data_IF_957063890595
#
_entry.id   IF_957063890595
#
_cell.length_a   1.000
_cell.length_b   1.000
_cell.length_c   1.000
_cell.angle_alpha   90.00
_cell.angle_beta   90.00
_cell.angle_gamma   90.00
#
_symmetry.space_group_name_H-M   'P 1'
#
loop_
_entity.id
_entity.type
_entity.pdbx_description
1 polymer ?
#
# COMPACT_ATOMS: atom_id res chain seq x y z
N UNK A 1 -9.28 1.60 16.68
CA UNK A 1 -7.93 1.64 17.65
C UNK A 1 -7.48 1.04 16.83
N UNK A 2 -5.56 0.19 17.25
CA UNK A 2 -4.62 -0.14 16.53
C UNK A 2 -5.02 -1.77 15.78
N UNK A 3 -6.25 -1.77 16.55
CA UNK A 3 -6.21 -3.28 15.86
C UNK A 3 -7.73 -3.16 15.16
N UNK A 4 -8.30 -3.39 14.18
CA UNK A 4 -9.51 -3.50 13.79
C UNK A 4 -9.83 -4.75 13.24
N UNK A 5 -11.09 -5.56 13.27
CA UNK A 5 -11.53 -6.84 12.75
C UNK A 5 -12.44 -5.76 11.34
N UNK A 6 -12.19 -6.31 10.02
CA UNK A 6 -12.87 -6.65 8.96
C UNK A 6 -13.78 -7.60 8.61
N UNK A 7 -15.35 -7.19 9.47
CA UNK A 7 -16.00 -8.55 9.15
C UNK A 7 -16.50 -8.95 7.64
N UNK A 8 -16.29 -7.78 6.90
CA UNK A 8 -16.14 -8.58 5.07
C UNK A 8 -15.08 -9.67 4.56
N UNK A 9 -14.04 -9.26 4.95
CA UNK A 9 -12.79 -9.98 4.42
C UNK A 9 -12.49 -11.03 5.70
N UNK A 10 -12.96 -11.48 6.74
CA UNK A 10 -12.86 -11.99 8.08
C UNK A 10 -11.51 -11.69 8.71
N UNK A 11 -11.00 -11.02 8.42
CA UNK A 11 -10.04 -10.71 8.60
C UNK A 11 -9.22 -9.63 9.85
N UNK A 12 -8.17 -9.60 10.30
CA UNK A 12 -7.78 -8.54 11.55
C UNK A 12 -6.72 -7.90 10.89
N UNK A 13 -7.21 -6.28 10.74
CA UNK A 13 -6.02 -5.09 10.23
C UNK A 13 -5.36 -4.54 11.49
N UNK A 14 -4.12 -4.47 11.48
CA UNK A 14 -3.50 -3.44 12.55
C UNK A 14 -3.39 -2.09 11.59
N UNK A 15 -3.52 -1.06 11.98
CA UNK A 15 -3.41 0.33 11.40
C UNK A 15 -2.39 0.63 11.63
N UNK A 16 -1.52 0.59 9.75
CA UNK A 16 -0.03 1.00 9.60
C UNK A 16 -0.60 2.42 8.74
N UNK A 17 -0.29 3.78 8.67
CA UNK A 17 -0.46 4.67 8.02
C UNK A 17 0.78 5.01 7.65
N UNK A 18 1.59 4.18 6.64
CA UNK A 18 2.80 4.35 6.06
C UNK A 18 2.25 5.45 4.31
N UNK A 19 1.65 4.50 4.30
CA UNK A 19 0.95 5.55 2.80
C UNK A 19 0.41 6.67 2.61
N UNK A 20 -0.63 7.32 3.88
CA UNK A 20 -1.09 8.47 3.62
C UNK A 20 -1.13 9.90 3.63
N UNK A 21 0.50 9.72 3.71
CA UNK A 21 1.01 11.05 3.46
C UNK A 21 1.34 10.95 1.87
N UNK A 22 1.16 10.21 1.43
CA UNK A 22 1.59 10.14 -0.18
C UNK A 22 0.03 9.90 -0.63
N UNK A 23 -1.04 9.52 -0.24
CA UNK A 23 -2.54 9.46 -0.72
C UNK A 23 -2.96 11.12 -0.24
N UNK A 24 -2.82 11.50 0.61
CA UNK A 24 -3.55 12.78 1.24
C UNK A 24 -2.84 13.89 -0.08
N UNK A 25 -1.48 13.78 0.24
CA UNK A 25 -0.86 14.69 -0.98
C UNK A 25 -1.45 14.68 -2.78
N UNK A 26 -1.93 13.45 -2.86
CA UNK A 26 -2.08 13.03 -4.64
C UNK A 26 -3.46 13.70 -4.22
N UNK A 27 -4.89 13.52 -3.09
CA UNK A 27 -5.52 14.44 -3.16
C UNK A 27 -6.35 15.76 -2.99
N UNK A 28 -5.30 16.10 -2.06
CA UNK A 28 -5.47 17.56 -2.51
C UNK A 28 -4.58 18.12 -3.87
N UNK A 29 -3.84 17.43 -4.36
CA UNK A 29 -3.13 18.10 -5.84
C UNK A 29 -4.59 18.08 -6.89
N UNK A 30 -5.59 16.57 -6.69
CA UNK A 30 -6.84 16.54 -7.10
C UNK A 30 -8.12 17.51 -6.68
N UNK A 31 -8.01 18.01 -5.29
CA UNK A 31 -8.93 18.88 -5.20
C UNK A 31 -8.76 20.08 -5.53
N UNK A 32 -7.46 20.80 -5.69
CA UNK A 32 -7.34 22.06 -6.28
C UNK A 32 -7.21 22.29 -7.47
N UNK A 33 -6.49 21.32 -8.11
CA UNK A 33 -6.46 21.55 -9.96
C UNK A 33 -7.46 20.63 -10.78
N UNK A 34 -8.19 20.01 -10.15
CA UNK A 34 -8.99 19.06 -10.51
C UNK A 34 -10.13 18.98 -10.59
N UNK A 35 -10.59 19.84 -9.35
CA UNK A 35 -11.79 20.31 -8.45
C UNK A 35 -12.48 18.66 -8.27
N UNK A 36 -12.07 17.59 -7.78
CA UNK A 36 -12.05 16.46 -7.48
C UNK A 36 -12.54 16.37 -5.91
N UNK A 37 -13.43 15.89 -5.44
CA UNK A 37 -13.58 15.49 -4.27
C UNK A 37 -12.56 14.46 -3.38
N UNK A 38 -11.59 14.67 -2.14
CA UNK A 38 -11.23 13.63 -1.76
C UNK A 38 -11.92 12.81 -0.62
N UNK A 39 -10.90 11.99 -1.14
CA UNK A 39 -11.44 10.80 -0.47
C UNK A 39 -10.68 10.40 1.56
N UNK A 40 -11.55 9.71 2.14
CA UNK A 40 -11.43 9.55 3.45
C UNK A 40 -10.30 7.90 2.91
N UNK A 41 -8.90 7.88 3.89
CA UNK A 41 -8.01 6.97 3.42
C UNK A 41 -7.85 6.08 4.62
N UNK A 42 -7.64 4.89 4.81
CA UNK A 42 -7.26 4.47 6.37
C UNK A 42 -6.35 3.24 5.49
N UNK A 43 -5.27 2.66 5.88
CA UNK A 43 -4.57 1.58 5.50
C UNK A 43 -4.04 0.79 6.78
N UNK A 44 -4.51 -0.72 6.70
CA UNK A 44 -4.25 -1.37 7.63
C UNK A 44 -3.27 -3.14 7.08
N UNK A 45 -2.75 -3.54 7.71
CA UNK A 45 -2.04 -4.55 7.21
C UNK A 45 -2.96 -5.83 7.98
N UNK A 46 -3.14 -6.95 7.10
CA UNK A 46 -4.21 -7.49 7.53
C UNK A 46 -3.80 -8.96 7.81
N UNK A 47 -3.97 -9.48 8.72
CA UNK A 47 -3.98 -11.04 9.10
C UNK A 47 -4.70 -11.51 9.44
N UNK A 48 -4.94 -13.16 9.31
CA UNK A 48 -5.80 -13.83 9.37
C UNK A 48 -6.52 -13.99 10.76
N UNK A 49 -5.95 -14.01 11.64
CA UNK A 49 -6.53 -14.12 13.14
C UNK A 49 -5.95 -13.13 14.49
N UNK A 50 -6.56 -12.94 15.20
CA UNK A 50 -6.30 -12.03 16.26
C UNK A 50 -5.15 -12.06 16.84
N UNK A 51 -4.49 -13.42 17.17
CA UNK A 51 -3.19 -13.84 17.77
C UNK A 51 -2.01 -13.34 16.91
N UNK A 52 -2.28 -13.91 15.45
CA UNK A 52 -1.20 -13.27 14.76
C UNK A 52 -0.87 -11.41 14.77
N UNK A 53 -1.91 -10.86 14.88
CA UNK A 53 -2.11 -9.92 14.71
C UNK A 53 -1.40 -8.92 16.24
N UNK A 54 -1.68 -9.65 17.38
CA UNK A 54 -1.11 -9.24 18.39
C UNK A 54 0.55 -9.75 18.73
N UNK A 55 1.17 -10.57 17.91
CA UNK A 55 1.90 -10.92 17.99
C UNK A 55 3.00 -10.27 16.99
N UNK A 56 2.33 -9.99 15.87
CA UNK A 56 3.40 -8.47 14.80
C UNK A 56 3.05 -7.59 15.47
N UNK A 57 2.14 -7.03 16.32
CA UNK A 57 1.84 -5.71 16.95
C UNK A 57 3.48 -5.55 17.83
N UNK A 58 3.35 -6.85 18.86
CA UNK A 58 4.91 -6.72 19.55
C UNK A 58 5.88 -6.92 18.74
N UNK A 59 6.02 -7.82 17.82
CA UNK A 59 6.79 -7.95 17.31
C UNK A 59 7.52 -6.52 16.63
N UNK A 60 6.54 -5.39 16.14
CA UNK A 60 7.29 -4.38 15.21
C UNK A 60 7.56 -3.34 17.02
N UNK A 61 6.81 -3.54 18.07
CA UNK A 61 7.63 -2.72 19.50
C UNK A 61 8.61 -3.28 19.22
N UNK A 62 9.32 -4.38 19.76
CA UNK A 62 10.33 -5.30 19.76
C UNK A 62 11.35 -5.06 19.14
N UNK A 63 11.15 -4.22 17.78
CA UNK A 63 12.08 -4.36 16.43
C UNK A 63 12.31 -3.01 16.74
N UNK A 64 11.41 -2.25 16.97
CA UNK A 64 11.53 -0.34 17.30
C UNK A 64 12.37 -0.11 18.15
N UNK A 65 12.26 -0.99 19.45
CA UNK A 65 13.25 -0.86 20.84
C UNK A 65 14.27 -1.60 20.08
N UNK A 66 14.71 -2.67 19.25
CA UNK A 66 16.05 -3.03 19.28
C UNK A 66 16.65 -1.72 18.28
N UNK A 67 15.95 -1.00 17.30
CA UNK A 67 16.75 -0.03 16.90
C UNK A 67 16.84 1.26 17.32
N UNK A 68 16.43 1.32 18.14
CA UNK A 68 16.64 2.73 18.73
C UNK A 68 17.49 2.70 19.44
N UNK A 69 17.94 1.89 20.44
CA UNK A 69 19.59 2.38 20.83
C UNK A 69 20.76 1.75 20.38
N UNK A 70 21.82 2.50 19.87
CA UNK A 70 22.98 2.44 19.01
C UNK A 70 23.48 1.10 19.48
N UNK A 71 23.45 0.02 21.11
CA UNK A 71 23.58 -0.66 21.53
C UNK A 71 23.30 -2.49 21.01
N UNK A 72 21.75 -1.92 21.43
CA UNK A 72 21.01 -2.97 20.60
C UNK A 72 20.82 -3.31 19.10
N UNK A 73 20.65 -2.06 18.52
CA UNK A 73 20.98 -1.83 17.14
C UNK A 73 22.30 -2.78 16.70
N UNK A 74 23.63 -2.66 17.00
CA UNK A 74 24.56 -3.27 16.27
C UNK A 74 24.41 -4.91 17.25
N UNK A 75 24.12 -4.96 18.43
CA UNK A 75 23.36 -6.36 18.46
C UNK A 75 22.77 -7.37 17.55
N UNK A 76 21.76 -6.22 17.07
CA UNK A 76 20.63 -7.25 15.97
C UNK A 76 20.91 -6.87 14.47
N UNK A 77 22.50 -6.25 14.30
CA UNK A 77 23.41 -6.61 13.02
C UNK A 77 24.15 -7.42 13.67
N UNK A 78 24.85 -7.83 14.38
CA UNK A 78 25.91 -8.89 14.77
C UNK A 78 25.14 -9.89 14.73
N UNK A 79 24.01 -10.08 15.15
CA UNK A 79 23.51 -11.63 15.54
C UNK A 79 21.78 -10.96 14.43
N UNK A 80 21.23 -11.26 13.54
CA UNK A 80 20.58 -10.82 13.42
C UNK A 80 19.37 -12.45 13.27
N UNK A 81 19.75 -13.31 13.07
CA UNK A 81 19.80 -14.82 13.07
C UNK A 81 18.81 -15.35 14.43
N UNK A 82 19.57 -14.78 15.44
CA UNK A 82 19.59 -15.16 16.81
C UNK A 82 18.31 -14.03 17.22
N UNK A 83 18.86 -12.74 17.07
CA UNK A 83 17.77 -11.28 17.47
C UNK A 83 16.38 -11.84 16.55
N UNK A 84 16.20 -12.56 15.49
CA UNK A 84 15.24 -12.52 14.73
C UNK A 84 14.07 -13.93 14.84
N UNK A 85 15.07 -14.89 15.72
CA UNK A 85 14.05 -16.40 15.34
C UNK A 85 14.59 -16.85 14.50
N UNK A 86 15.58 -16.33 13.36
CA UNK A 86 16.03 -16.84 11.97
C UNK A 86 14.64 -16.17 10.89
N UNK A 87 13.93 -15.51 11.52
CA UNK A 87 13.24 -14.68 10.28
C UNK A 87 14.27 -14.11 9.36
N UNK A 88 15.35 -13.34 10.14
CA UNK A 88 16.56 -12.35 9.14
C UNK A 88 17.71 -13.30 9.55
N UNK A 89 18.71 -13.29 7.99
CA UNK A 89 19.77 -14.65 8.08
C UNK A 89 20.96 -13.08 7.22
N UNK A 90 22.09 -12.82 7.97
CA UNK A 90 23.43 -11.81 6.84
C UNK A 90 23.26 -12.89 5.82
N UNK A 91 23.38 -13.83 5.10
CA UNK A 91 23.03 -14.40 3.79
C UNK A 91 21.97 -13.59 3.02
N UNK A 92 21.04 -12.76 3.48
CA UNK A 92 19.67 -12.42 2.94
C UNK A 92 18.41 -13.64 3.06
N UNK A 93 17.52 -13.26 2.25
CA UNK A 93 16.85 -13.98 2.11
C UNK A 93 16.96 -15.08 0.38
N UNK A 94 16.57 -16.56 1.74
CA UNK A 94 16.18 -17.40 -0.36
C UNK A 94 15.91 -17.25 -0.98
N UNK A 95 16.14 -17.12 -1.99
CA UNK A 95 15.49 -16.50 -3.33
C UNK A 95 14.22 -18.00 -3.83
N UNK A 96 14.77 -19.01 -3.09
CA UNK A 96 13.56 -20.43 -3.70
C UNK A 96 12.45 -19.51 -2.42
N UNK A 97 12.67 -19.64 -1.35
CA UNK A 97 11.59 -19.73 -0.72
C UNK A 97 11.00 -18.44 -1.37
N UNK A 98 11.93 -16.69 -1.72
CA UNK A 98 11.09 -16.11 -2.39
C UNK A 98 9.95 -16.13 -3.37
N UNK A 99 10.28 -17.15 -4.09
CA UNK A 99 9.51 -17.33 -5.59
C UNK A 99 8.39 -18.24 -4.80
N UNK A 100 7.67 -18.62 -3.83
CA UNK A 100 6.60 -19.11 -3.28
C UNK A 100 6.17 -17.90 -2.32
N UNK A 101 6.67 -16.90 -2.02
CA UNK A 101 5.49 -15.38 -1.27
C UNK A 101 4.95 -15.07 -2.04
N UNK A 102 4.06 -14.17 -1.75
CA UNK A 102 2.63 -13.62 -3.28
C UNK A 102 2.38 -12.61 -1.95
N UNK A 103 2.13 -11.12 -2.20
CA UNK A 103 1.25 -10.08 -1.68
C UNK A 103 -0.14 -10.18 -2.30
N UNK A 104 -1.07 -9.41 -1.64
CA UNK A 104 -2.24 -8.89 -2.31
C UNK A 104 -2.68 -8.09 -1.59
N UNK A 105 -2.85 -6.91 -1.93
CA UNK A 105 -3.45 -5.71 -1.15
C UNK A 105 -5.14 -5.58 -1.52
N UNK A 106 -6.03 -5.21 -0.80
CA UNK A 106 -7.68 -5.18 -1.53
C UNK A 106 -7.63 -3.79 -0.45
N UNK A 107 -7.95 -2.79 -2.03
CA UNK A 107 -8.62 -1.48 -1.86
C UNK A 107 -9.97 -1.92 -1.19
N UNK A 108 -10.39 -1.28 -0.48
CA UNK A 108 -12.02 -1.41 -0.43
C UNK A 108 -13.02 0.29 -0.40
N UNK A 109 -13.24 0.36 -1.38
CA UNK A 109 -14.51 1.44 -1.17
C UNK A 109 -15.48 1.39 -0.92
N UNK A 110 -16.22 2.85 -0.10
CA UNK A 110 -17.43 2.74 -0.16
C UNK A 110 -17.95 4.54 -0.41
N UNK A 111 -18.51 4.49 -1.45
CA UNK A 111 -19.36 5.66 -2.03
C UNK A 111 -20.97 6.18 -2.31
N UNK A 112 -21.36 7.04 -2.50
CA UNK A 112 -22.44 7.57 -2.83
C UNK A 112 -23.31 7.16 -4.34
N UNK A 113 -24.45 6.64 -4.57
CA UNK A 113 -24.52 6.65 -5.41
C UNK A 113 -25.08 7.97 -6.43
N UNK A 114 -25.48 9.06 -5.37
CA UNK A 114 -25.81 10.15 -6.04
C UNK A 114 -24.75 11.13 -6.37
N UNK A 115 -24.22 11.68 -6.86
CA UNK A 115 -23.33 12.77 -7.61
C UNK A 115 -23.42 14.36 -6.79
N UNK A 116 -22.50 14.91 -6.27
CA UNK A 116 -23.25 16.00 -5.82
C UNK A 116 -22.31 17.15 -6.64
N UNK A 117 -22.66 17.96 -6.93
CA UNK A 117 -22.73 18.90 -7.86
C UNK A 117 -21.19 19.97 -7.69
N UNK A 118 -20.90 20.38 -6.55
CA UNK A 118 -19.36 20.72 -5.95
C UNK A 118 -18.71 19.70 -5.26
N UNK A 119 -17.31 19.50 -5.65
CA UNK A 119 -16.29 18.69 -5.00
C UNK A 119 -16.61 19.20 -3.81
N UNK A 120 -16.68 20.25 -2.99
CA UNK A 120 -16.88 20.75 -1.77
C UNK A 120 -18.29 20.38 -0.55
N UNK A 121 -19.16 19.90 -1.31
CA UNK A 121 -20.37 19.43 -0.68
C UNK A 121 -20.52 18.66 -0.19
N UNK A 122 -21.08 18.10 0.73
CA UNK A 122 -21.32 17.04 1.72
C UNK A 122 -22.63 16.40 1.56
N UNK A 123 -22.26 15.05 1.36
CA UNK A 123 -23.62 14.10 1.57
C UNK A 123 -24.14 13.85 2.82
N UNK A 124 -25.05 13.98 3.47
CA UNK A 124 -25.87 14.46 4.93
C UNK A 124 -25.68 12.63 5.24
N UNK A 125 -25.82 11.71 4.38
CA UNK A 125 -26.20 10.32 4.94
C UNK A 125 -25.00 9.31 4.88
N UNK A 126 -24.88 8.35 5.39
CA UNK A 126 -24.13 7.80 5.48
C UNK A 126 -23.63 7.06 3.60
N UNK A 127 -22.34 6.97 3.28
CA UNK A 127 -22.59 5.75 2.03
C UNK A 127 -23.57 4.75 1.96
N UNK A 128 -24.10 4.84 0.78
CA UNK A 128 -25.04 4.10 0.46
C UNK A 128 -25.02 2.64 -0.90
N UNK A 129 -23.83 3.11 -1.49
CA UNK A 129 -23.58 2.28 -2.65
C UNK A 129 -22.33 1.68 -2.72
N UNK A 130 -22.80 0.86 -3.91
CA UNK A 130 -21.27 0.20 -4.48
C UNK A 130 -20.08 -0.32 -3.69
N UNK A 131 -19.67 -1.91 -2.88
CA UNK A 131 -18.40 -1.94 -2.86
C UNK A 131 -17.64 -2.09 -4.05
N UNK A 132 -16.74 -1.10 -4.21
CA UNK A 132 -15.44 -0.94 -5.07
C UNK A 132 -14.36 -2.29 -4.26
N UNK A 133 -14.00 -3.42 -4.57
CA UNK A 133 -13.18 -4.33 -3.99
C UNK A 133 -11.96 -4.12 -5.33
N UNK A 134 -10.80 -3.56 -5.42
CA UNK A 134 -10.21 -3.32 -5.92
C UNK A 134 -8.85 -4.78 -5.44
N UNK A 135 -8.36 -5.61 -6.23
CA UNK A 135 -7.59 -6.51 -5.74
C UNK A 135 -5.72 -6.48 -6.19
N UNK A 136 -5.00 -6.29 -5.58
CA UNK A 136 -3.88 -5.83 -6.34
C UNK A 136 -3.13 -7.08 -6.08
N UNK A 137 -2.15 -7.59 -6.99
CA UNK A 137 -2.07 -9.04 -5.98
C UNK A 137 -0.03 -8.91 -7.09
N UNK A 138 0.63 -9.32 -6.41
CA UNK A 138 2.34 -9.98 -7.12
C UNK A 138 3.14 -10.93 -6.47
N UNK A 139 4.30 -10.85 -6.82
CA UNK A 139 5.12 -11.79 -6.01
C UNK A 139 5.45 -11.30 -5.05
N UNK A 140 7.09 -11.74 -4.10
CA UNK A 140 7.12 -11.26 -3.20
C UNK A 140 7.24 -9.82 -3.18
N UNK A 141 6.24 -9.07 -2.08
CA UNK A 141 6.20 -7.82 -1.96
C UNK A 141 7.54 -6.43 -1.40
N UNK A 142 8.54 -7.41 -1.15
CA UNK A 142 9.56 -6.51 -0.61
C UNK A 142 10.67 -6.34 -1.54
N UNK A 143 11.04 -7.23 -2.38
CA UNK A 143 12.48 -7.34 -3.41
C UNK A 143 11.75 -7.47 -4.79
N UNK A 144 10.54 -8.35 -5.24
CA UNK A 144 10.40 -8.84 -6.57
C UNK A 144 8.79 -7.83 -7.47
N UNK A 145 8.26 -7.88 -6.43
CA UNK A 145 7.53 -6.60 -6.35
C UNK A 145 7.52 -5.19 -6.61
N UNK A 146 8.34 -4.61 -5.56
CA UNK A 146 9.11 -3.71 -5.70
C UNK A 146 10.18 -3.40 -6.81
N UNK A 147 11.09 -3.95 -7.11
CA UNK A 147 11.77 -3.81 -8.04
C UNK A 147 10.68 -3.67 -9.47
N UNK A 148 10.00 -4.82 -9.65
CA UNK A 148 9.03 -4.43 -11.13
C UNK A 148 8.35 -3.37 -11.11
N UNK A 149 7.63 -2.85 -10.03
CA UNK A 149 6.79 -1.70 -10.18
C UNK A 149 8.00 -0.03 -10.19
N UNK A 150 9.20 -0.16 -9.46
CA UNK A 150 10.50 0.93 -10.17
C UNK A 150 10.56 0.90 -11.70
N UNK A 151 10.73 -0.17 -12.44
CA UNK A 151 11.12 -0.45 -13.51
C UNK A 151 10.49 -0.47 -14.17
N UNK A 152 9.00 -0.48 -14.01
CA UNK A 152 7.78 0.08 -15.06
C UNK A 152 7.89 1.31 -14.66
N UNK A 153 7.74 1.79 -13.65
CA UNK A 153 7.54 3.36 -13.79
C UNK A 153 8.60 4.67 -14.39
N UNK A 154 10.11 3.38 -14.32
CA UNK A 154 11.13 3.91 -14.90
C UNK A 154 11.01 4.23 -16.41
N UNK A 155 10.61 2.90 -17.19
CA UNK A 155 10.25 2.74 -18.48
C UNK A 155 8.88 4.33 -18.59
N UNK A 156 7.63 4.37 -17.50
CA UNK A 156 6.85 4.98 -17.86
C UNK A 156 7.36 6.35 -18.23
N UNK A 157 8.07 6.82 -17.04
CA UNK A 157 8.70 8.66 -17.37
C UNK A 157 9.38 8.44 -19.00
N UNK A 158 10.34 7.26 -18.82
CA UNK A 158 11.26 7.24 -20.54
C UNK A 158 9.96 7.23 -21.67
N UNK A 159 9.37 6.33 -21.23
CA UNK A 159 8.32 5.75 -22.95
C UNK A 159 6.95 7.12 -22.94
N UNK A 160 6.32 7.67 -22.18
CA UNK A 160 5.45 8.14 -21.70
C UNK A 160 5.28 9.58 -21.21
N UNK A 161 6.96 10.26 -21.20
CA UNK A 161 7.16 12.02 -20.43
C UNK A 161 6.02 12.52 -20.87
N UNK A 162 5.17 12.77 -21.97
CA UNK A 162 4.03 13.58 -22.61
C UNK A 162 2.76 13.16 -21.95
N UNK A 163 2.56 12.05 -21.13
CA UNK A 163 1.23 11.83 -20.62
C UNK A 163 1.78 11.79 -19.03
N UNK A 164 2.75 11.94 -18.25
CA UNK A 164 3.02 12.37 -17.05
C UNK A 164 2.48 13.92 -17.09
N UNK A 165 1.62 14.00 -15.73
CA UNK A 165 1.09 15.04 -15.31
C UNK A 165 2.00 15.58 -14.51
N UNK A 166 1.79 17.42 -15.44
CA UNK A 166 2.90 18.52 -14.96
C UNK A 166 4.07 19.07 -15.66
N UNK A 167 4.77 19.98 -15.68
CA UNK A 167 5.81 20.42 -15.93
C UNK A 167 7.22 20.33 -15.55
N UNK A 168 7.02 19.27 -14.45
CA UNK A 168 8.28 19.04 -13.79
C UNK A 168 8.09 19.50 -11.99
N UNK A 169 9.22 19.19 -11.47
CA UNK A 169 9.08 19.17 -10.03
C UNK A 169 8.89 17.88 -9.13
N UNK A 170 8.17 17.75 -7.58
CA UNK A 170 8.50 16.57 -7.21
C UNK A 170 7.11 16.05 -6.91
N UNK A 171 6.44 14.71 -7.11
CA UNK A 171 5.38 14.60 -7.43
C UNK A 171 4.74 13.16 -6.94
N UNK A 172 3.63 13.23 -6.09
CA UNK A 172 3.00 11.41 -5.68
C UNK A 172 3.26 10.57 -6.95
N UNK A 173 3.22 9.14 -6.82
CA UNK A 173 2.89 8.45 -8.06
C UNK A 173 1.36 8.69 -8.80
N UNK A 174 0.38 8.69 -7.84
CA UNK A 174 -1.19 9.25 -8.29
C UNK A 174 -1.35 10.32 -8.94
N UNK A 175 -0.30 11.09 -9.06
CA UNK A 175 -0.53 12.12 -9.60
C UNK A 175 -0.28 12.16 -10.98
N UNK A 176 1.17 11.79 -10.63
CA UNK A 176 2.57 11.61 -11.75
C UNK A 176 2.08 10.85 -13.28
N UNK A 177 1.70 9.70 -12.56
CA UNK A 177 1.11 8.65 -13.56
C UNK A 177 -0.52 8.54 -13.67
N UNK A 178 -1.04 9.44 -13.50
CA UNK A 178 -3.07 9.29 -13.07
C UNK A 178 -3.33 8.88 -14.93
N UNK A 179 -2.63 9.19 -15.63
CA UNK A 179 -2.98 9.02 -17.30
C UNK A 179 -1.92 8.20 -18.15
N UNK A 180 -0.96 7.76 -17.31
CA UNK A 180 -0.24 6.81 -17.86
C UNK A 180 -0.99 5.31 -18.10
N UNK A 181 0.61 4.75 -18.97
CA UNK A 181 -0.12 2.85 -18.84
C UNK A 181 0.62 2.05 -17.72
N UNK A 182 1.10 2.87 -16.38
CA UNK A 182 1.66 2.52 -15.64
C UNK A 182 1.23 0.72 -15.25
N UNK A 183 -0.38 1.17 -15.06
CA UNK A 183 -1.07 -0.16 -14.60
C UNK A 183 -0.93 -1.12 -15.59
N UNK A 184 -1.38 -0.97 -16.76
CA UNK A 184 -0.91 -1.53 -17.95
C UNK A 184 0.48 -2.63 -17.73
N UNK A 185 1.41 -1.46 -17.61
CA UNK A 185 2.99 -2.40 -18.07
C UNK A 185 3.37 -3.19 -16.42
N UNK A 186 2.59 -3.13 -15.48
CA UNK A 186 2.77 -3.97 -14.27
C UNK A 186 2.20 -5.03 -14.62
N UNK A 187 1.01 -5.04 -14.99
CA UNK A 187 0.15 -6.16 -14.89
C UNK A 187 0.86 -6.89 -16.57
N UNK A 188 1.19 -6.43 -17.47
CA UNK A 188 2.29 -7.60 -18.23
C UNK A 188 3.27 -7.90 -17.71
N UNK A 189 3.96 -7.27 -16.91
CA UNK A 189 4.66 -7.87 -15.82
C UNK A 189 4.65 -8.91 -15.05
N UNK A 190 3.31 -9.38 -14.67
CA UNK A 190 3.40 -10.46 -13.51
C UNK A 190 2.16 -10.47 -12.63
N UNK A 191 2.12 -9.05 -12.26
CA UNK A 191 0.85 -8.35 -11.36
C UNK A 191 -0.45 -8.46 -12.36
N UNK A 192 -1.18 -8.44 -10.91
CA UNK A 192 -2.97 -8.75 -11.39
C UNK A 192 -3.55 -7.90 -10.85
N UNK A 193 -4.43 -7.24 -11.17
CA UNK A 193 -5.13 -5.89 -10.63
C UNK A 193 -6.75 -6.31 -11.54
N UNK A 194 -7.61 -6.87 -10.00
CA UNK A 194 -9.04 -7.00 -10.69
C UNK A 194 -10.03 -6.05 -9.59
N UNK A 195 -11.27 -5.80 -10.52
CA UNK A 195 -12.24 -5.30 -9.71
C UNK A 195 -13.40 -5.84 -9.61
N UNK A 196 -13.47 -6.14 -8.29
CA UNK A 196 -15.00 -6.82 -8.14
C UNK A 196 -16.05 -5.83 -7.19
N UNK A 197 -17.21 -5.24 -8.14
CA UNK A 197 -18.05 -4.49 -8.02
C UNK A 197 -19.08 -5.64 -6.95
N UNK A 198 -19.35 -5.35 -6.39
CA UNK A 198 -20.51 -5.77 -5.30
C UNK A 198 -21.35 -4.69 -4.91
#
# INVERSE_FOLDING_TARGET
GILHKNDKLGLWGIFLPTDEPVVYRTQRYRFDELQQRPIQFQQFFATRSFFQAVGMLLGMVYFAFMCYFGWTRNLLFKYPEIMTAGVFKHAGADREKLKGVKFTATLIGHGWSQQLLAASDQHVDPPDSSLLVTQVSGPDPAYAATSLMMVATAMTILREKSLCTGKGGVMTPGVAFANTKLIDRIVERGMTVSVVKE
#
